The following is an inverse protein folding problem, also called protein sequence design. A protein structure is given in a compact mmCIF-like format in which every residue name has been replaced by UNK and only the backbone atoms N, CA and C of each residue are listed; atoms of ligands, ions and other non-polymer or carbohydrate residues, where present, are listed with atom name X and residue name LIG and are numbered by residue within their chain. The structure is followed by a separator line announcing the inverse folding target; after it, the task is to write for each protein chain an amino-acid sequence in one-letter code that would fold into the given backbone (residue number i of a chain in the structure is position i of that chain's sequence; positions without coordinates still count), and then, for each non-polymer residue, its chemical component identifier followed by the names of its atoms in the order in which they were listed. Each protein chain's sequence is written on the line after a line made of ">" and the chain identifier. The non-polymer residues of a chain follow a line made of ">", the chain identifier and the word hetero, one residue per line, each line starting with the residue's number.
data_IF_296741603947
#
_entry.id   IF_296741603947
#
_cell.length_a   1.000
_cell.length_b   1.000
_cell.length_c   1.000
_cell.angle_alpha   90.00
_cell.angle_beta   90.00
_cell.angle_gamma   90.00
#
_symmetry.space_group_name_H-M   'P 1'
#
loop_
_entity.id
_entity.type
_entity.pdbx_description
1 polymer ?
#
# COMPACT_ATOMS: atom_id res chain seq x y z
N UNK A 1 23.94 -12.20 -15.19
CA UNK A 1 22.30 -12.08 -14.68
C UNK A 1 21.59 -11.20 -15.80
N UNK A 2 20.78 -11.54 -16.51
CA UNK A 2 20.23 -11.48 -17.80
C UNK A 2 18.95 -10.85 -16.91
N UNK A 3 18.16 -10.15 -17.46
CA UNK A 3 16.76 -9.45 -16.64
C UNK A 3 15.71 -10.96 -17.27
N UNK A 4 15.11 -11.03 -16.60
CA UNK A 4 13.81 -12.13 -17.55
C UNK A 4 12.37 -11.37 -17.33
N UNK A 5 11.82 -11.50 -18.23
CA UNK A 5 9.91 -11.07 -18.35
C UNK A 5 9.57 -11.71 -16.84
N UNK A 6 8.73 -10.69 -16.34
CA UNK A 6 7.92 -11.02 -15.33
C UNK A 6 7.07 -12.37 -15.36
N UNK A 7 6.38 -12.43 -16.75
CA UNK A 7 5.27 -13.56 -16.94
C UNK A 7 4.97 -13.36 -18.73
N UNK A 8 4.45 -14.54 -19.12
CA UNK A 8 4.11 -15.03 -20.39
C UNK A 8 3.68 -14.50 -21.19
N UNK A 9 2.46 -14.30 -20.36
CA UNK A 9 1.03 -13.58 -20.96
C UNK A 9 0.03 -12.63 -19.65
N UNK A 10 -0.23 -11.65 -21.00
CA UNK A 10 -1.77 -10.71 -19.87
C UNK A 10 -1.14 -9.40 -19.62
N UNK A 11 0.19 -9.41 -20.35
CA UNK A 11 0.92 -8.05 -20.18
C UNK A 11 2.26 -8.31 -19.03
N UNK A 12 2.35 -9.57 -18.88
CA UNK A 12 3.44 -9.58 -17.90
C UNK A 12 4.49 -9.61 -18.81
N UNK A 13 4.22 -10.13 -20.01
CA UNK A 13 5.40 -10.56 -20.60
C UNK A 13 6.22 -9.03 -21.54
N UNK A 14 5.70 -8.21 -20.76
CA UNK A 14 6.26 -6.50 -21.04
C UNK A 14 6.73 -5.94 -20.30
N UNK A 15 6.88 -6.87 -18.75
CA UNK A 15 7.74 -6.55 -17.39
C UNK A 15 9.04 -6.88 -17.09
N UNK A 16 10.08 -6.38 -17.31
CA UNK A 16 11.41 -6.95 -16.46
C UNK A 16 11.45 -7.10 -15.10
N UNK A 17 11.88 -8.08 -14.49
CA UNK A 17 11.71 -8.51 -13.02
C UNK A 17 13.77 -7.88 -12.70
N UNK A 18 13.88 -6.42 -12.20
CA UNK A 18 14.63 -5.92 -11.70
C UNK A 18 15.37 -6.71 -10.34
N UNK A 19 14.25 -6.88 -9.31
CA UNK A 19 14.53 -7.56 -7.84
C UNK A 19 13.47 -8.14 -7.59
N UNK A 20 13.85 -9.00 -6.79
CA UNK A 20 12.61 -10.16 -5.79
C UNK A 20 13.02 -9.93 -4.27
N UNK A 21 12.32 -9.31 -4.16
CA UNK A 21 12.55 -9.97 -1.95
C UNK A 21 11.20 -10.52 -1.19
N UNK A 22 11.07 -10.74 0.07
CA UNK A 22 10.43 -11.23 0.67
C UNK A 22 10.34 -9.94 2.29
N UNK A 23 8.89 -9.41 2.41
CA UNK A 23 8.47 -8.83 3.64
C UNK A 23 9.39 -9.68 4.62
N UNK A 24 10.15 -8.09 5.40
CA UNK A 24 10.97 -8.42 6.76
C UNK A 24 10.44 -8.41 7.75
N UNK A 25 8.69 -8.15 8.01
CA UNK A 25 7.52 -7.77 8.93
C UNK A 25 6.47 -7.73 8.11
N UNK A 26 5.22 -7.59 9.05
CA UNK A 26 3.85 -7.29 8.90
C UNK A 26 3.75 -6.07 7.89
N UNK A 27 4.59 -5.27 8.00
CA UNK A 27 4.58 -3.62 7.43
C UNK A 27 5.46 -3.57 6.19
N UNK A 28 5.98 -3.55 5.19
CA UNK A 28 6.67 -3.32 4.22
C UNK A 28 6.67 -1.74 4.11
N UNK A 29 7.77 -1.04 3.63
CA UNK A 29 7.84 0.57 3.47
C UNK A 29 9.06 0.53 2.23
N UNK A 30 8.27 1.72 1.25
CA UNK A 30 8.84 1.96 0.28
C UNK A 30 8.83 3.35 0.01
N UNK A 31 10.18 4.11 -0.34
CA UNK A 31 10.85 5.17 0.22
C UNK A 31 10.54 5.72 -1.35
N UNK A 32 10.49 7.02 -1.68
CA UNK A 32 11.05 7.57 -2.99
C UNK A 32 10.67 9.60 -2.60
N UNK A 33 11.60 10.10 -3.52
CA UNK A 33 10.96 11.51 -3.68
C UNK A 33 11.13 11.36 -4.78
N UNK A 34 9.79 12.37 -5.07
CA UNK A 34 9.70 13.47 -5.89
C UNK A 34 9.54 15.06 -5.92
N UNK A 35 9.85 15.99 -6.76
CA UNK A 35 10.12 17.50 -6.48
C UNK A 35 10.21 17.80 -5.31
N UNK A 36 11.22 17.21 -4.50
CA UNK A 36 11.67 17.91 -3.51
C UNK A 36 10.98 17.27 -2.37
N UNK A 37 9.81 16.43 -2.20
CA UNK A 37 9.35 15.51 -1.64
C UNK A 37 9.62 14.86 -1.24
N UNK A 38 9.40 13.76 -0.06
CA UNK A 38 9.42 12.22 0.38
C UNK A 38 8.30 11.39 0.17
N UNK A 39 8.04 10.39 -0.33
CA UNK A 39 6.78 9.84 -0.23
C UNK A 39 7.18 8.25 0.78
N UNK A 40 6.50 8.02 1.42
CA UNK A 40 6.22 6.48 2.11
C UNK A 40 4.98 5.90 1.22
N UNK A 41 5.02 4.61 0.53
CA UNK A 41 3.95 3.54 0.57
C UNK A 41 4.29 2.73 1.60
N UNK A 42 3.49 2.74 2.87
CA UNK A 42 3.47 1.76 3.65
C UNK A 42 2.52 0.71 3.68
N UNK A 43 2.86 -0.39 3.73
CA UNK A 43 1.77 -1.57 2.44
C UNK A 43 1.56 -2.46 3.89
N UNK A 44 0.37 -3.26 4.17
CA UNK A 44 0.48 -3.90 5.31
C UNK A 44 0.63 -5.74 4.30
N UNK A 45 1.46 -6.65 4.68
CA UNK A 45 2.07 -7.64 4.03
C UNK A 45 2.83 -8.48 4.88
N UNK A 46 2.33 -10.11 4.06
CA UNK A 46 2.86 -11.46 4.95
C UNK A 46 4.08 -11.75 4.62
N UNK A 47 4.59 -12.52 5.66
CA UNK A 47 6.00 -13.36 5.37
C UNK A 47 5.98 -14.57 3.92
N UNK A 48 4.42 -14.52 3.71
CA UNK A 48 4.11 -15.15 2.75
C UNK A 48 4.08 -14.76 1.34
N UNK A 49 4.42 -13.41 1.33
CA UNK A 49 3.97 -12.27 -0.11
C UNK A 49 5.52 -12.01 -0.69
N UNK A 50 5.24 -11.51 -2.14
CA UNK A 50 6.44 -11.25 -2.48
C UNK A 50 6.87 -10.04 -3.52
N UNK A 51 8.09 -9.14 -2.76
CA UNK A 51 7.81 -7.81 -3.65
C UNK A 51 8.53 -7.62 -4.52
N UNK A 52 8.32 -7.82 -5.75
CA UNK A 52 8.96 -7.65 -6.57
C UNK A 52 9.21 -5.78 -7.14
N UNK A 53 10.66 -5.63 -7.88
CA UNK A 53 10.77 -4.53 -8.68
C UNK A 53 10.77 -4.87 -10.15
N UNK A 54 9.81 -3.96 -10.85
CA UNK A 54 9.36 -4.40 -12.15
C UNK A 54 9.87 -3.40 -12.76
N UNK A 55 10.42 -3.46 -14.07
CA UNK A 55 9.82 -2.47 -15.56
C UNK A 55 9.60 -2.71 -16.58
N UNK A 56 8.50 -1.48 -17.27
CA UNK A 56 8.02 -1.98 -18.07
C UNK A 56 9.21 -1.83 -19.64
N UNK A 57 9.05 -2.66 -20.62
CA UNK A 57 10.02 -2.64 -21.61
C UNK A 57 10.56 -3.73 -22.02
N UNK A 58 9.96 -4.99 -21.54
CA UNK A 58 10.20 -6.98 -22.04
C UNK A 58 9.54 -6.58 -23.44
N UNK A 59 10.52 -7.59 -24.14
CA UNK A 59 9.91 -7.94 -25.34
C UNK A 59 8.97 -6.83 -26.64
N UNK A 60 9.99 -5.49 -26.13
CA UNK A 60 9.55 -4.45 -27.18
C UNK A 60 10.60 -4.02 -27.78
N UNK A 61 10.84 -4.48 -29.11
CA UNK A 61 12.00 -4.41 -30.19
C UNK A 61 12.13 -3.45 -30.89
N UNK A 62 11.06 -2.83 -30.71
CA UNK A 62 10.86 -1.39 -31.58
C UNK A 62 10.78 -0.37 -30.80
N UNK A 63 11.07 -0.78 -29.17
CA UNK A 63 10.83 0.59 -28.30
C UNK A 63 10.09 1.54 -27.93
N UNK A 64 8.68 0.72 -28.42
CA UNK A 64 7.54 1.93 -28.22
C UNK A 64 7.00 1.71 -26.53
N UNK A 65 7.48 1.25 -25.86
CA UNK A 65 6.78 1.37 -24.40
C UNK A 65 7.53 2.50 -23.72
N UNK A 66 7.55 3.47 -23.27
CA UNK A 66 7.89 4.74 -22.30
C UNK A 66 8.73 3.16 -21.15
N UNK A 67 10.28 3.53 -20.63
CA UNK A 67 10.59 3.09 -19.18
C UNK A 67 10.25 3.22 -18.52
N UNK A 68 9.49 2.87 -17.32
CA UNK A 68 8.75 3.21 -16.46
C UNK A 68 9.04 2.34 -15.40
N UNK A 69 9.26 2.24 -13.61
CA UNK A 69 9.19 1.20 -12.93
C UNK A 69 7.92 1.37 -12.50
N UNK A 70 8.02 -0.21 -11.74
CA UNK A 70 6.90 -0.29 -10.73
C UNK A 70 7.69 -1.05 -9.30
N UNK A 71 6.37 -0.93 -8.71
CA UNK A 71 6.68 -1.82 -6.75
C UNK A 71 5.39 -3.13 -7.24
N UNK A 72 5.61 -4.22 -7.22
CA UNK A 72 4.41 -4.92 -7.15
C UNK A 72 4.56 -6.36 -5.85
N UNK A 73 3.37 -5.86 -5.32
CA UNK A 73 3.31 -6.92 -3.95
C UNK A 73 2.18 -8.37 -4.79
N UNK A 74 2.84 -9.30 -4.44
CA UNK A 74 1.98 -10.88 -4.77
C UNK A 74 2.32 -11.26 -3.53
N UNK A 75 0.45 -11.81 -3.41
CA UNK A 75 0.44 -13.01 -2.67
C UNK A 75 0.16 -14.16 -3.31
N UNK A 76 0.56 -15.77 -3.39
CA UNK A 76 0.50 -16.55 -4.34
C UNK A 76 -0.71 -17.32 -3.36
N UNK A 77 -1.50 -18.50 -3.70
CA UNK A 77 -2.05 -19.39 -2.72
C UNK A 77 -3.21 -18.74 -1.95
N UNK A 78 -3.69 -17.37 -2.20
CA UNK A 78 -4.73 -16.90 -1.50
C UNK A 78 -5.89 -16.72 -2.40
N UNK A 79 -7.33 -17.51 -1.69
CA UNK A 79 -8.45 -17.58 -2.07
C UNK A 79 -9.19 -16.15 -1.91
N UNK A 80 -9.19 -15.49 -0.68
CA UNK A 80 -9.34 -14.18 -0.28
C UNK A 80 -8.73 -13.27 0.01
N UNK A 81 -8.28 -12.15 -0.06
CA UNK A 81 -7.14 -11.18 0.68
C UNK A 81 -7.59 -9.85 0.44
N UNK A 82 -7.11 -8.96 1.25
CA UNK A 82 -6.94 -7.68 1.94
C UNK A 82 -5.63 -7.33 1.45
N UNK A 83 -5.21 -6.10 0.35
CA UNK A 83 -4.00 -5.35 1.09
C UNK A 83 -4.28 -4.06 1.06
N UNK A 84 -3.32 -3.82 2.27
CA UNK A 84 -3.72 -2.05 3.19
C UNK A 84 -2.61 -1.48 2.16
N UNK A 85 -2.76 -0.10 1.84
CA UNK A 85 -1.50 0.75 2.01
C UNK A 85 -2.08 2.40 2.13
N UNK A 86 -1.20 2.68 2.97
CA UNK A 86 -1.01 4.08 2.78
C UNK A 86 0.17 5.37 1.85
N UNK A 87 -0.48 5.86 1.33
CA UNK A 87 1.03 6.61 0.38
C UNK A 87 1.26 8.29 1.63
N UNK A 88 2.17 8.18 2.59
CA UNK A 88 2.31 9.36 3.20
C UNK A 88 3.30 10.01 2.35
N UNK A 89 2.75 11.64 2.10
CA UNK A 89 3.94 12.44 1.66
C UNK A 89 4.29 13.27 3.24
N UNK A 90 5.83 13.34 3.11
CA UNK A 90 5.97 13.93 4.02
C UNK A 90 7.75 14.47 3.68
N UNK A 91 7.73 15.49 4.77
CA UNK A 91 9.04 16.20 4.57
C UNK A 91 9.66 17.11 3.16
N UNK A 92 10.58 17.15 3.26
CA UNK A 92 11.26 18.26 2.43
C UNK A 92 12.48 17.98 2.19
N UNK A 93 13.33 18.08 0.90
CA UNK A 93 14.77 18.23 0.34
C UNK A 93 15.22 19.66 0.06
N UNK A 94 15.43 20.39 0.58
CA UNK A 94 15.94 21.61 -0.86
C UNK A 94 17.75 21.62 -1.03
N UNK A 95 17.66 21.61 -2.25
CA UNK A 95 18.91 21.15 -2.94
C UNK A 95 19.60 22.59 -3.21
N UNK A 96 19.27 23.60 -2.33
CA UNK A 96 20.22 24.95 -2.10
C UNK A 96 20.82 24.89 -1.16
N UNK A 97 19.99 24.37 0.29
CA UNK A 97 20.77 24.57 1.15
C UNK A 97 21.06 22.67 1.37
N UNK A 98 20.97 22.19 0.69
CA UNK A 98 21.18 20.38 0.88
C UNK A 98 20.56 19.94 2.24
N UNK A 99 19.30 20.34 2.49
CA UNK A 99 19.38 19.72 3.77
C UNK A 99 17.68 19.32 3.99
N UNK A 100 17.73 18.45 4.32
CA UNK A 100 16.59 17.30 4.18
C UNK A 100 15.95 17.46 5.81
N UNK A 101 14.28 17.70 5.61
CA UNK A 101 13.56 17.26 6.62
C UNK A 101 12.26 16.27 6.46
N UNK A 102 12.04 16.02 7.97
CA UNK A 102 11.58 14.63 8.13
C UNK A 102 11.58 13.81 6.97
N UNK A 103 12.35 12.90 6.33
CA UNK A 103 13.01 12.33 5.36
C UNK A 103 12.22 10.47 5.72
N UNK A 104 11.94 10.41 6.79
CA UNK A 104 11.18 9.01 7.58
C UNK A 104 9.92 9.29 7.41
N UNK A 105 8.87 8.40 7.42
CA UNK A 105 7.41 8.10 7.46
C UNK A 105 7.65 7.93 9.08
N UNK A 106 6.32 8.78 9.24
CA UNK A 106 5.57 9.04 10.56
C UNK A 106 4.67 7.98 10.91
N UNK A 107 4.09 7.04 10.03
CA UNK A 107 3.41 5.63 9.89
C UNK A 107 4.21 4.57 10.87
N UNK A 108 3.63 3.65 11.87
CA UNK A 108 4.29 2.83 12.17
C UNK A 108 3.80 1.78 12.02
N UNK A 109 2.61 1.58 12.04
CA UNK A 109 2.30 0.21 11.56
C UNK A 109 0.45 0.36 10.93
N UNK A 110 0.27 -0.37 10.14
CA UNK A 110 -0.88 -0.69 9.15
C UNK A 110 -1.55 -1.87 10.28
N UNK A 111 -2.69 -2.13 10.58
CA UNK A 111 -3.69 -3.63 10.54
C UNK A 111 -4.56 -3.38 10.17
N UNK A 112 -5.40 -4.03 9.82
CA UNK A 112 -6.77 -4.68 10.14
C UNK A 112 -7.31 -4.92 11.11
N UNK A 113 -8.23 -4.75 11.45
CA UNK A 113 -9.01 -4.63 13.51
C UNK A 113 -10.29 -5.62 12.71
N UNK A 114 -10.47 -5.48 11.78
CA UNK A 114 -12.09 -6.41 11.81
C UNK A 114 -12.15 -6.46 10.08
N UNK A 115 -12.55 -7.25 9.51
CA UNK A 115 -13.16 -7.93 8.04
C UNK A 115 -14.22 -9.30 8.57
N UNK A 116 -14.94 -8.63 7.46
CA UNK A 116 -16.17 -9.62 6.61
C UNK A 116 -16.94 -9.38 5.77
N UNK A 117 -17.91 -9.80 5.56
CA UNK A 117 -18.83 -9.79 4.15
C UNK A 117 -19.20 -8.41 4.01
N UNK A 118 -19.71 -7.76 5.04
CA UNK A 118 -20.15 -6.57 5.38
C UNK A 118 -19.32 -5.02 5.55
N UNK A 119 -18.27 -5.13 6.31
CA UNK A 119 -17.43 -4.46 6.79
C UNK A 119 -15.93 -4.74 6.91
N UNK A 120 -14.70 -3.88 6.52
CA UNK A 120 -13.39 -3.44 6.81
C UNK A 120 -13.07 -2.72 7.51
N UNK A 121 -12.50 -2.69 8.61
CA UNK A 121 -11.60 -2.09 9.14
C UNK A 121 -10.36 -2.11 9.41
N UNK A 122 -9.84 -0.68 9.14
CA UNK A 122 -8.11 -0.90 9.00
C UNK A 122 -7.75 0.30 10.01
N UNK A 123 -6.68 -0.28 11.01
CA UNK A 123 -5.76 0.84 11.65
C UNK A 123 -4.35 1.86 11.25
N UNK A 124 -4.37 2.35 11.57
CA UNK A 124 -3.14 3.67 10.73
C UNK A 124 -2.39 4.25 12.37
N UNK A 125 -1.65 3.26 13.12
CA UNK A 125 -0.83 3.54 13.68
C UNK A 125 0.33 4.77 13.20
N UNK A 126 0.49 6.24 14.13
CA UNK A 126 1.66 6.97 13.83
C UNK A 126 2.68 6.08 15.10
N UNK A 127 4.29 7.05 14.83
CA UNK A 127 5.31 6.29 15.17
C UNK A 127 5.50 7.43 16.86
N UNK A 128 4.03 8.15 17.52
CA UNK A 128 3.94 8.81 18.61
C UNK A 128 2.76 7.76 19.19
N UNK A 129 2.30 6.85 18.91
CA UNK A 129 0.93 5.60 19.41
C UNK A 129 -0.39 6.39 18.76
N UNK A 130 -0.23 7.45 18.05
CA UNK A 130 -2.15 7.69 17.77
C UNK A 130 -2.57 6.85 16.94
N UNK A 131 -3.49 6.58 16.90
CA UNK A 131 -4.30 5.62 16.15
C UNK A 131 -5.60 6.46 15.09
N UNK A 132 -5.58 6.48 13.84
CA UNK A 132 -6.36 6.71 13.22
C UNK A 132 -7.05 5.18 12.77
N UNK A 133 -8.55 5.01 12.61
CA UNK A 133 -9.16 3.91 12.31
C UNK A 133 -10.57 4.67 11.03
N UNK A 134 -10.27 3.43 10.18
CA UNK A 134 -10.93 3.39 8.63
C UNK A 134 -11.77 2.45 8.69
N UNK A 135 -13.26 2.67 8.70
CA UNK A 135 -14.02 1.57 8.73
C UNK A 135 -14.59 1.61 7.08
N UNK A 136 -14.60 0.45 6.28
CA UNK A 136 -15.83 0.67 5.13
C UNK A 136 -16.45 -0.08 4.95
N UNK A 137 -17.91 0.14 4.28
CA UNK A 137 -19.06 -0.91 4.54
C UNK A 137 -18.90 -1.53 2.87
N UNK A 138 -19.16 -2.70 2.91
CA UNK A 138 -18.66 -3.40 1.59
C UNK A 138 -20.05 -3.91 1.11
N UNK A 139 -21.23 -3.83 1.73
CA UNK A 139 -22.35 -4.54 1.28
C UNK A 139 -23.28 -3.25 1.33
N UNK A 140 -23.29 -2.20 2.29
CA UNK A 140 -24.54 -1.07 1.90
C UNK A 140 -23.89 0.46 1.63
N UNK A 141 -22.84 0.76 0.97
CA UNK A 141 -22.28 2.11 1.19
C UNK A 141 -23.19 3.32 0.51
N UNK A 142 -24.71 3.23 1.12
CA UNK A 142 -25.65 4.17 0.75
C UNK A 142 -25.08 5.41 1.89
N UNK A 143 -25.13 6.67 1.58
CA UNK A 143 -25.28 8.00 1.83
C UNK A 143 -25.92 8.28 3.05
N UNK A 144 -27.22 7.54 3.39
CA UNK A 144 -27.88 8.00 4.55
C UNK A 144 -28.61 6.06 5.19
N UNK A 145 -27.62 5.19 4.88
CA UNK A 145 -27.69 3.69 5.73
C UNK A 145 -26.56 3.91 6.90
N UNK A 146 -27.57 3.81 8.11
CA UNK A 146 -26.91 3.55 9.29
C UNK A 146 -26.10 2.44 9.41
N UNK A 147 -25.00 2.44 9.99
CA UNK A 147 -24.20 1.14 10.24
C UNK A 147 -23.93 0.92 12.00
N UNK A 148 -24.05 0.01 12.77
CA UNK A 148 -23.04 -0.13 13.83
C UNK A 148 -22.26 -1.12 14.15
N UNK A 149 -20.89 -1.44 14.11
CA UNK A 149 -19.99 -2.23 14.28
C UNK A 149 -19.21 -2.57 15.80
N UNK A 150 -19.31 -3.53 16.69
CA UNK A 150 -18.21 -3.38 17.66
C UNK A 150 -16.77 -4.16 17.56
N UNK A 151 -15.54 -3.72 17.68
CA UNK A 151 -14.50 -3.56 16.86
C UNK A 151 -13.82 -4.09 18.65
N UNK A 152 -12.78 -4.66 19.09
CA UNK A 152 -11.96 -4.84 20.03
C UNK A 152 -12.90 -3.99 21.89
N UNK A 153 -14.05 -4.34 21.17
CA UNK A 153 -14.61 -3.99 22.25
C UNK A 153 -15.27 -2.35 22.30
N UNK A 154 -15.29 -1.47 21.52
CA UNK A 154 -15.63 -0.62 21.06
C UNK A 154 -16.95 -0.39 20.20
N UNK A 155 -17.60 0.24 20.38
CA UNK A 155 -18.59 0.57 19.46
C UNK A 155 -18.97 1.23 18.46
N UNK A 156 -18.36 1.65 17.35
CA UNK A 156 -18.98 2.35 16.35
C UNK A 156 -20.15 2.40 15.41
N UNK A 157 -20.66 3.66 15.86
CA UNK A 157 -21.85 4.20 14.78
C UNK A 157 -21.62 5.15 13.99
N UNK A 158 -21.99 5.19 12.65
CA UNK A 158 -21.88 5.53 11.28
C UNK A 158 -23.10 5.68 10.67
N UNK A 159 -23.14 6.72 10.01
CA UNK A 159 -23.78 7.11 8.51
C UNK A 159 -23.06 7.07 7.22
N UNK A 160 -23.43 6.15 6.03
CA UNK A 160 -22.70 6.82 5.32
C UNK A 160 -21.48 5.43 4.48
N UNK A 161 -20.89 5.48 3.64
CA UNK A 161 -20.51 4.18 2.82
C UNK A 161 -18.90 4.24 4.08
N UNK A 162 -18.30 4.92 4.81
CA UNK A 162 -17.26 4.43 5.60
C UNK A 162 -17.48 5.66 6.39
N UNK A 163 -16.31 5.35 7.78
CA UNK A 163 -16.40 5.97 8.98
C UNK A 163 -14.65 6.03 9.13
N UNK A 164 -14.39 7.43 9.28
CA UNK A 164 -12.91 7.96 9.85
C UNK A 164 -13.14 8.21 11.15
N UNK A 165 -11.86 7.94 11.96
CA UNK A 165 -11.29 9.00 13.36
C UNK A 165 -9.94 8.81 13.01
N UNK A 166 -9.52 10.16 13.74
CA UNK A 166 -7.77 10.14 13.54
C UNK A 166 -7.47 10.90 15.21
#
# INVERSE_FOLDING_TARGET
>A
MTLSALGERNGYQHLYVEGEGKPSSNNSKFLWMDKHRFYTLTSMTSDSDQLLFTRIGASDPDFNLRRDAALMIRRKEAKDTIFVSVVEPHGSYSPVSEFAVNSNSNISELKVLYDDQYYTAVSIEDLQRSTSILILSNANPSADKEHEIEIEGTVYNWRGPYYYID
#
